data_IF_753728438365
#
_entry.id   IF_753728438365
#
_cell.length_a   1.000
_cell.length_b   1.000
_cell.length_c   1.000
_cell.angle_alpha   90.00
_cell.angle_beta   90.00
_cell.angle_gamma   90.00
#
_symmetry.space_group_name_H-M   'P 1'
#
loop_
_entity.id
_entity.type
_entity.pdbx_description
1 polymer ?
#
# COMPACT_ATOMS: atom_id res chain seq x y z
N UNK A 1 4.90 8.26 -8.03
CA UNK A 1 5.52 7.46 -8.34
C UNK A 1 5.48 6.34 -7.74
N UNK A 2 5.04 4.95 -8.89
CA UNK A 2 4.17 4.07 -7.82
C UNK A 2 5.44 2.73 -8.47
N UNK A 3 4.61 1.68 -7.64
CA UNK A 3 4.96 0.09 -7.48
C UNK A 3 3.83 -0.66 -8.87
N UNK A 4 2.49 0.03 -9.74
CA UNK A 4 1.62 -0.13 -10.28
C UNK A 4 2.01 0.62 -11.65
N UNK A 5 1.39 -0.06 -12.58
CA UNK A 5 1.42 0.29 -14.33
C UNK A 5 -0.15 -0.26 -14.68
N UNK A 6 -0.44 0.00 -15.61
CA UNK A 6 -1.73 -0.80 -16.41
C UNK A 6 -0.99 -0.94 -17.98
N UNK A 7 -1.05 -1.96 -18.72
CA UNK A 7 -0.69 -2.47 -20.19
C UNK A 7 -1.78 -2.18 -20.75
N UNK A 8 -2.02 -1.12 -21.64
CA UNK A 8 -3.00 -0.85 -22.41
C UNK A 8 -3.36 -1.67 -23.16
N UNK A 9 -2.50 -2.91 -23.49
CA UNK A 9 -2.78 -3.53 -24.63
C UNK A 9 -3.62 -4.84 -23.94
N UNK A 10 -3.50 -4.94 -22.69
CA UNK A 10 -4.29 -6.29 -21.98
C UNK A 10 -4.84 -5.23 -21.00
N UNK A 11 -5.10 -4.44 -20.74
CA UNK A 11 -6.03 -3.54 -19.53
C UNK A 11 -5.09 -4.33 -18.37
N UNK A 12 -4.63 -5.08 -18.01
CA UNK A 12 -4.31 -5.64 -16.61
C UNK A 12 -3.24 -4.53 -15.95
N UNK A 13 -3.00 -4.99 -14.85
CA UNK A 13 -2.30 -4.03 -14.22
C UNK A 13 -1.04 -4.79 -13.94
N UNK A 14 0.34 -4.39 -13.56
CA UNK A 14 1.86 -5.13 -13.83
C UNK A 14 2.17 -4.03 -12.15
N UNK A 15 2.81 -4.94 -11.41
CA UNK A 15 3.32 -4.37 -10.31
C UNK A 15 5.23 -4.80 -10.90
N UNK A 16 6.21 -3.47 -11.06
CA UNK A 16 7.55 -3.91 -10.95
C UNK A 16 7.92 -4.36 -9.96
N UNK A 17 7.80 -5.28 -8.73
CA UNK A 17 8.20 -5.84 -8.14
C UNK A 17 8.38 -7.63 -8.89
N UNK A 18 7.65 -7.76 -9.60
CA UNK A 18 6.98 -8.76 -10.47
C UNK A 18 7.98 -9.73 -11.44
N UNK A 19 8.95 -8.35 -11.70
CA UNK A 19 9.96 -8.77 -12.50
C UNK A 19 11.72 -8.83 -12.46
N UNK A 20 11.77 -9.89 -12.70
CA UNK A 20 13.54 -9.99 -12.81
C UNK A 20 14.36 -9.27 -13.26
N UNK A 21 15.53 -8.82 -12.78
CA UNK A 21 15.79 -7.68 -13.89
C UNK A 21 16.65 -7.42 -15.47
N UNK A 22 16.49 -8.99 -15.89
CA UNK A 22 16.15 -9.24 -16.99
C UNK A 22 14.87 -8.81 -17.49
N UNK A 23 13.85 -8.97 -17.05
CA UNK A 23 12.65 -8.54 -17.77
C UNK A 23 12.14 -7.32 -17.58
N UNK A 24 12.87 -6.98 -16.51
CA UNK A 24 12.47 -5.34 -16.36
C UNK A 24 13.62 -4.90 -17.25
N UNK A 25 14.23 -4.60 -17.63
CA UNK A 25 15.24 -4.11 -18.85
C UNK A 25 14.19 -4.59 -20.34
N UNK A 26 14.37 -5.71 -20.55
CA UNK A 26 13.15 -6.15 -21.76
C UNK A 26 11.94 -5.17 -21.84
N UNK A 27 11.34 -5.17 -20.96
CA UNK A 27 9.94 -4.63 -20.84
C UNK A 27 10.28 -2.57 -20.79
N UNK A 28 11.46 -2.25 -20.29
CA UNK A 28 11.60 -0.98 -20.37
C UNK A 28 11.99 -0.50 -21.83
N UNK A 29 12.89 -1.34 -22.42
CA UNK A 29 13.25 -1.00 -23.88
C UNK A 29 12.00 -1.31 -24.87
N UNK A 30 11.40 -2.06 -24.35
CA UNK A 30 9.94 -2.38 -24.93
C UNK A 30 8.80 -1.33 -24.90
N UNK A 31 8.60 -0.84 -23.86
CA UNK A 31 8.03 0.40 -23.31
C UNK A 31 8.28 1.35 -24.12
N UNK A 32 9.75 1.58 -24.31
CA UNK A 32 10.66 2.99 -25.05
C UNK A 32 10.09 3.06 -26.49
N UNK A 33 10.08 2.05 -26.85
CA UNK A 33 9.22 2.04 -28.50
C UNK A 33 7.30 2.12 -28.42
N UNK A 34 7.13 1.11 -28.19
CA UNK A 34 5.37 1.17 -28.15
C UNK A 34 4.62 2.23 -27.38
N UNK A 35 5.05 2.32 -26.15
CA UNK A 35 4.49 3.56 -25.45
C UNK A 35 3.06 2.62 -24.61
N UNK A 36 3.02 1.93 -24.44
CA UNK A 36 1.86 1.08 -24.00
C UNK A 36 1.09 0.95 -22.40
N UNK A 37 2.32 1.17 -21.71
CA UNK A 37 2.50 1.33 -20.02
C UNK A 37 1.83 2.78 -19.95
N UNK A 38 0.90 2.66 -19.07
CA UNK A 38 0.22 4.36 -18.22
C UNK A 38 0.46 4.02 -16.97
N UNK A 39 0.23 5.36 -16.06
CA UNK A 39 0.07 5.28 -14.55
C UNK A 39 -1.21 5.71 -14.52
N UNK A 40 -1.83 4.60 -13.27
CA UNK A 40 -3.11 4.11 -13.01
C UNK A 40 -4.00 6.25 -12.95
N UNK A 41 -3.04 7.02 -12.07
CA UNK A 41 -3.28 8.24 -11.84
C UNK A 41 -4.34 9.35 -12.60
N UNK A 42 -3.33 9.18 -13.61
CA UNK A 42 -4.03 9.82 -14.79
C UNK A 42 -3.40 9.49 -15.81
N UNK A 43 -3.04 8.29 -16.32
CA UNK A 43 -3.47 7.44 -17.71
C UNK A 43 -2.11 8.34 -18.43
N UNK A 44 -1.25 8.43 -17.86
CA UNK A 44 0.40 9.37 -18.45
C UNK A 44 1.21 8.06 -18.98
N UNK A 45 2.06 8.62 -19.84
CA UNK A 45 3.12 7.80 -20.55
C UNK A 45 4.36 7.43 -19.53
N UNK A 46 4.77 6.41 -19.37
CA UNK A 46 5.40 6.43 -17.90
C UNK A 46 6.88 5.97 -18.65
N UNK A 47 7.96 5.92 -17.82
CA UNK A 47 9.17 5.05 -17.99
C UNK A 47 9.80 4.05 -16.81
N UNK A 48 10.58 3.51 -16.76
CA UNK A 48 11.06 2.71 -16.21
C UNK A 48 11.83 2.87 -15.09
N UNK A 49 12.24 3.07 -14.17
CA UNK A 49 13.15 3.51 -13.48
C UNK A 49 14.06 2.16 -12.40
N UNK A 50 15.20 2.42 -12.05
CA UNK A 50 15.91 1.21 -10.65
C UNK A 50 15.96 2.68 -9.82
N UNK A 51 15.41 2.19 -8.35
CA UNK A 51 16.54 3.36 -7.42
C UNK A 51 17.85 3.06 -7.25
N UNK A 52 18.61 4.01 -6.29
CA UNK A 52 20.03 3.69 -5.65
C UNK A 52 20.03 2.11 -4.93
N UNK A 53 19.06 1.87 -4.23
CA UNK A 53 18.80 1.11 -3.68
C UNK A 53 18.32 -0.17 -3.94
N UNK A 54 18.19 -0.20 -5.70
CA UNK A 54 17.63 -1.40 -6.76
C UNK A 54 16.48 -1.80 -6.95
N UNK A 55 15.50 -1.02 -6.20
CA UNK A 55 13.92 -1.12 -6.18
C UNK A 55 13.05 -0.79 -7.67
N UNK A 56 12.70 -1.89 -8.78
CA UNK A 56 11.86 -1.17 -9.63
C UNK A 56 10.93 -0.54 -9.49
N UNK A 57 10.58 0.65 -10.31
CA UNK A 57 9.18 1.73 -10.15
C UNK A 57 8.97 2.60 -11.30
N UNK A 58 7.82 2.61 -11.50
CA UNK A 58 7.31 3.70 -12.71
C UNK A 58 7.43 4.81 -12.52
N UNK A 59 7.94 5.66 -13.10
CA UNK A 59 7.79 7.58 -13.02
C UNK A 59 7.26 7.94 -14.16
N UNK A 60 6.63 8.83 -14.33
CA UNK A 60 5.61 9.91 -15.21
C UNK A 60 6.83 9.83 -16.27
N UNK A 61 6.04 10.29 -17.57
CA UNK A 61 7.44 10.20 -18.79
C UNK A 61 7.34 11.99 -18.44
N UNK A 62 6.05 12.61 -18.63
CA UNK A 62 5.75 13.90 -18.53
C UNK A 62 4.74 14.09 -17.28
N UNK A 63 4.92 15.08 -16.07
CA UNK A 63 4.36 14.52 -14.92
C UNK A 63 3.11 15.56 -16.04
N UNK A 64 3.00 16.36 -16.00
CA UNK A 64 2.07 17.26 -16.81
C UNK A 64 1.08 18.12 -15.66
N UNK A 65 -0.25 18.34 -15.71
CA UNK A 65 -1.26 18.61 -14.31
C UNK A 65 -1.19 17.03 -13.25
N UNK A 66 -0.22 16.46 -13.34
CA UNK A 66 -0.93 15.23 -12.13
C UNK A 66 -0.04 15.23 -10.11
N UNK A 67 -0.93 15.60 -9.84
CA UNK A 67 -0.88 15.79 -8.24
C UNK A 67 -0.66 14.91 -7.47
N UNK A 68 -0.40 13.69 -8.02
CA UNK A 68 0.14 12.35 -7.38
C UNK A 68 1.83 13.05 -6.61
N UNK A 69 1.39 12.75 -5.51
CA UNK A 69 3.27 12.76 -5.00
C UNK A 69 4.35 11.75 -5.08
N UNK A 70 5.40 12.46 -5.39
CA UNK A 70 6.84 11.28 -5.29
C UNK A 70 6.53 10.44 -3.90
N UNK A 71 6.78 8.94 -4.14
CA UNK A 71 6.97 8.17 -3.20
C UNK A 71 8.35 8.00 -2.66
N UNK A 72 8.96 7.75 -1.34
CA UNK A 72 10.17 7.14 -0.71
C UNK A 72 9.77 5.89 -0.81
N UNK A 73 11.65 5.78 -1.08
CA UNK A 73 12.23 4.35 -1.19
C UNK A 73 11.12 3.12 0.04
N UNK A 74 10.86 3.64 1.17
CA UNK A 74 10.95 3.06 2.53
C UNK A 74 8.70 2.92 1.58
N UNK A 75 8.41 3.73 1.56
CA UNK A 75 6.87 3.67 1.41
C UNK A 75 6.43 2.76 0.21
N UNK A 76 7.54 2.55 -0.90
CA UNK A 76 7.62 1.44 -1.88
C UNK A 76 7.76 0.35 -1.37
N UNK A 77 8.71 -0.03 -0.29
CA UNK A 77 9.20 -1.32 0.04
C UNK A 77 8.19 -1.89 1.02
N UNK A 78 7.71 -1.32 2.11
CA UNK A 78 6.51 -1.56 2.77
C UNK A 78 5.10 -1.95 1.77
N UNK A 79 5.10 -1.66 0.64
CA UNK A 79 4.06 -1.29 0.24
C UNK A 79 4.06 -2.44 -0.47
N UNK A 80 5.11 -3.54 -1.26
CA UNK A 80 5.65 -4.79 -1.62
C UNK A 80 5.63 -5.39 -0.43
N UNK A 81 6.23 -5.36 0.36
CA UNK A 81 6.19 -6.35 1.54
C UNK A 81 4.73 -6.52 1.97
N UNK A 82 3.88 -5.65 2.19
CA UNK A 82 2.29 -6.15 2.11
C UNK A 82 1.67 -6.85 1.05
N UNK A 83 1.50 -6.61 0.12
CA UNK A 83 1.26 -7.27 -1.41
C UNK A 83 2.15 -8.82 -1.78
N UNK A 84 3.21 -8.71 -1.33
CA UNK A 84 3.63 -10.29 -1.10
C UNK A 84 2.91 -11.13 -0.20
N UNK A 85 3.36 -10.48 1.07
CA UNK A 85 2.60 -11.35 2.29
C UNK A 85 1.48 -11.77 1.81
N UNK A 86 0.35 -10.74 1.86
CA UNK A 86 -1.08 -10.42 1.43
C UNK A 86 -1.35 -12.04 0.25
N UNK A 87 -0.39 -12.05 -0.49
CA UNK A 87 -0.73 -12.93 -1.98
C UNK A 87 -0.52 -14.06 -1.71
N UNK A 88 1.16 -14.22 -0.48
CA UNK A 88 0.86 -16.04 -0.12
C UNK A 88 0.44 -15.94 0.74
N UNK A 89 -0.73 -15.72 1.67
CA UNK A 89 -1.71 -15.75 2.90
C UNK A 89 -2.85 -16.22 1.48
N UNK A 90 -3.10 -16.04 -0.09
CA UNK A 90 -4.03 -16.21 -0.28
C UNK A 90 -5.04 -14.69 -0.96
N UNK A 91 -4.67 -14.10 -0.46
CA UNK A 91 -5.16 -12.69 -1.00
C UNK A 91 -5.04 -12.51 -2.57
N UNK A 92 -6.11 -11.64 -3.00
CA UNK A 92 -5.45 -10.90 -3.95
C UNK A 92 -5.39 -9.78 -4.01
N UNK A 93 -3.93 -8.46 -3.96
CA UNK A 93 -3.55 -7.47 -3.28
C UNK A 93 -2.55 -6.68 -4.59
N UNK A 94 -3.44 -5.48 -4.71
CA UNK A 94 -2.95 -4.79 -5.57
C UNK A 94 -2.14 -3.41 -4.75
N UNK A 95 -0.93 -2.60 -5.04
CA UNK A 95 -1.21 -1.32 -5.14
C UNK A 95 -1.65 -0.22 -5.88
N UNK A 96 -1.33 0.90 -5.05
CA UNK A 96 -1.97 2.17 -5.55
C UNK A 96 -3.27 2.06 -6.08
N UNK A 97 -4.56 1.12 -5.75
CA UNK A 97 -6.13 0.80 -6.02
C UNK A 97 -6.71 2.44 -5.72
N UNK A 98 -7.08 2.76 -7.19
CA UNK A 98 -8.17 4.31 -6.73
C UNK A 98 -9.99 3.35 -6.72
N UNK A 99 -10.96 4.03 -6.26
CA UNK A 99 -12.25 3.70 -5.77
C UNK A 99 -12.84 5.03 -5.73
N UNK A 100 -14.72 4.40 -5.59
CA UNK A 100 -14.96 5.54 -5.12
C UNK A 100 -16.42 5.10 -4.09
N UNK A 101 -16.48 6.23 -3.14
CA UNK A 101 -17.25 5.76 -2.08
C UNK A 101 -18.76 5.91 -2.59
N UNK A 102 -19.87 5.61 -2.26
CA UNK A 102 -21.15 5.65 -2.10
C UNK A 102 -21.70 7.01 -2.60
N UNK A 103 -21.22 7.55 -1.81
CA UNK A 103 -21.39 9.35 -2.50
C UNK A 103 -20.24 9.36 -3.65
N UNK A 104 -20.00 8.72 -3.99
CA UNK A 104 -19.06 8.72 -5.17
C UNK A 104 -17.63 9.86 -5.23
N UNK A 105 -17.13 9.86 -3.66
CA UNK A 105 -15.82 10.74 -3.72
C UNK A 105 -15.08 9.90 -3.46
N UNK A 106 -13.85 9.66 -5.02
CA UNK A 106 -12.94 9.79 -4.63
C UNK A 106 -12.00 9.33 -3.49
N UNK A 107 -10.91 7.84 -3.65
CA UNK A 107 -9.99 7.43 -2.58
C UNK A 107 -9.07 6.74 -3.47
N UNK A 108 -8.00 6.29 -2.31
CA UNK A 108 -7.26 6.00 -3.26
C UNK A 108 -6.13 5.45 -2.23
N UNK A 109 -6.01 3.79 -2.52
CA UNK A 109 -5.38 2.80 -1.41
C UNK A 109 -4.11 2.70 -1.51
N UNK A 110 -3.10 2.68 -0.63
CA UNK A 110 -1.44 2.45 -0.70
C UNK A 110 -1.51 0.84 -0.92
N UNK A 111 -2.31 0.30 -0.63
CA UNK A 111 -2.60 -1.23 -0.90
C UNK A 111 -4.16 -1.64 -0.92
N UNK A 112 -5.07 -2.47 -1.71
CA UNK A 112 -5.94 -2.78 -1.27
C UNK A 112 -6.08 -4.51 -1.26
N UNK A 113 -6.24 -5.00 -0.65
CA UNK A 113 -6.43 -6.50 -0.25
C UNK A 113 -7.75 -7.15 -0.64
N UNK A 114 -7.94 -8.37 -1.30
CA UNK A 114 -9.39 -8.78 -0.94
C UNK A 114 -9.51 -10.25 -1.36
N UNK A 115 -10.83 -10.96 -0.75
CA UNK A 115 -10.63 -12.19 -0.39
C UNK A 115 -12.10 -12.40 0.01
N UNK A 116 -13.05 -12.93 -0.92
CA UNK A 116 -14.29 -13.30 -0.99
C UNK A 116 -14.64 -11.88 -1.40
N UNK A 117 -15.90 -11.52 0.00
CA UNK A 117 -16.46 -10.29 0.35
C UNK A 117 -15.54 -9.50 1.22
N UNK A 118 -14.53 -9.85 1.58
CA UNK A 118 -13.93 -8.94 2.35
C UNK A 118 -12.92 -8.01 1.77
N UNK A 119 -13.42 -6.87 1.68
CA UNK A 119 -11.35 -5.86 1.30
C UNK A 119 -11.30 -4.57 2.68
N UNK A 120 -10.09 -4.83 2.33
CA UNK A 120 -9.04 -4.28 3.43
C UNK A 120 -7.93 -3.29 2.61
N UNK A 121 -8.02 -1.76 3.05
CA UNK A 121 -7.40 -1.12 2.19
C UNK A 121 -5.74 -0.73 3.65
N UNK A 122 -4.78 -0.89 3.10
CA UNK A 122 -4.04 -0.85 3.85
C UNK A 122 -2.99 1.08 3.73
N UNK A 123 -3.14 1.19 4.38
CA UNK A 123 -2.33 3.13 4.22
C UNK A 123 -0.95 3.15 5.28
N UNK A 124 -0.12 3.52 4.26
CA UNK A 124 1.64 3.64 4.58
C UNK A 124 1.62 5.12 5.04
N UNK A 125 1.17 6.13 6.01
CA UNK A 125 1.76 7.01 6.27
C UNK A 125 3.06 7.49 6.91
N UNK A 126 3.99 8.08 5.59
CA UNK A 126 5.24 8.63 6.46
C UNK A 126 5.63 10.24 6.54
N UNK A 127 4.22 10.88 5.47
CA UNK A 127 4.35 12.32 6.26
C UNK A 127 3.10 12.84 7.00
N UNK A 128 3.03 13.67 7.95
CA UNK A 128 2.45 14.30 8.43
C UNK A 128 0.74 14.01 8.08
N UNK A 129 -0.11 13.59 8.47
CA UNK A 129 -1.59 13.17 8.33
C UNK A 129 -2.34 14.15 9.74
N UNK A 130 -3.21 14.95 10.08
CA UNK A 130 -4.27 15.31 10.62
C UNK A 130 -4.69 14.15 10.71
N UNK A 131 -5.27 14.25 12.30
CA UNK A 131 -6.39 13.09 12.94
C UNK A 131 -7.84 13.42 11.61
N UNK A 132 -8.52 14.42 11.09
CA UNK A 132 -9.43 15.09 10.43
C UNK A 132 -9.35 14.10 9.12
N UNK A 133 -8.19 14.53 8.24
CA UNK A 133 -8.02 13.66 6.99
C UNK A 133 -7.80 12.70 7.43
N UNK A 134 -7.44 11.28 8.44
CA UNK A 134 -7.51 10.51 8.29
C UNK A 134 -8.92 9.87 8.89
N UNK A 135 -9.48 10.14 9.56
CA UNK A 135 -10.98 10.48 9.88
C UNK A 135 -11.51 10.28 8.53
N UNK A 136 -11.60 11.28 7.56
CA UNK A 136 -12.05 11.47 6.42
C UNK A 136 -11.86 9.96 5.70
N UNK A 137 -10.76 10.23 5.57
CA UNK A 137 -9.95 8.84 4.60
C UNK A 137 -11.03 7.68 5.01
N UNK A 138 -10.77 6.82 6.30
CA UNK A 138 -11.15 6.12 6.60
C UNK A 138 -12.72 6.08 6.70
N UNK A 139 -13.61 7.32 6.53
CA UNK A 139 -14.86 7.27 5.76
C UNK A 139 -15.52 7.19 4.65
N UNK A 140 -14.61 7.22 4.00
CA UNK A 140 -14.52 7.21 2.41
C UNK A 140 -14.81 5.48 2.14
N UNK A 141 -13.90 4.81 2.98
CA UNK A 141 -13.40 3.53 2.55
C UNK A 141 -14.58 2.80 3.33
N UNK A 142 -15.11 2.99 4.94
CA UNK A 142 -15.87 2.26 5.10
C UNK A 142 -17.44 2.35 4.32
N UNK A 143 -17.64 3.67 4.05
CA UNK A 143 -19.04 3.93 2.98
C UNK A 143 -18.54 2.64 1.67
N UNK A 144 -17.80 2.80 1.34
CA UNK A 144 -17.45 1.66 -0.07
C UNK A 144 -17.08 0.30 0.65
N UNK A 145 -17.83 -0.23 1.95
CA UNK A 145 -17.24 -1.77 2.15
C UNK A 145 -15.85 -2.11 2.73
N UNK A 146 -15.05 -1.03 2.72
CA UNK A 146 -13.92 -1.23 2.85
C UNK A 146 -13.23 -1.00 3.97
N UNK A 147 -12.28 -2.10 5.02
CA UNK A 147 -11.94 -1.83 6.20
C UNK A 147 -10.35 -0.99 6.09
N UNK A 148 -10.15 0.19 6.88
CA UNK A 148 -9.08 0.80 6.84
C UNK A 148 -8.05 0.29 7.63
N UNK A 149 -6.59 -0.01 7.56
CA UNK A 149 -5.90 0.01 8.31
C UNK A 149 -4.38 0.54 8.16
N UNK A 150 -4.36 1.69 9.14
CA UNK A 150 -3.47 2.26 8.90
C UNK A 150 -1.98 2.19 9.72
N UNK A 151 -0.23 2.20 8.89
CA UNK A 151 0.49 2.36 9.53
C UNK A 151 1.64 3.67 9.57
N UNK A 152 1.62 4.51 10.56
CA UNK A 152 1.66 5.29 10.73
C UNK A 152 3.56 5.38 11.63
N UNK A 153 4.83 6.03 10.31
CA UNK A 153 5.82 5.79 11.08
C UNK A 153 5.83 7.11 12.38
N UNK A 154 4.59 8.02 12.37
CA UNK A 154 4.87 8.63 13.59
C UNK A 154 4.93 8.27 14.63
N UNK A 155 5.17 8.51 15.66
CA UNK A 155 4.36 8.03 16.69
C UNK A 155 2.98 8.75 17.33
N UNK A 156 2.95 9.70 17.15
CA UNK A 156 2.10 11.02 17.69
C UNK A 156 0.58 10.57 16.51
N UNK A 157 -0.63 9.40 16.86
CA UNK A 157 -1.35 9.23 16.19
C UNK A 157 -2.48 8.50 17.24
N UNK A 158 -3.59 8.86 16.78
CA UNK A 158 -4.88 8.62 17.48
C UNK A 158 -5.49 6.99 17.01
N UNK A 159 -4.97 6.00 17.11
CA UNK A 159 -5.52 4.95 16.98
C UNK A 159 -7.37 4.80 17.70
N UNK A 160 -8.00 4.28 17.43
CA UNK A 160 -9.62 3.56 17.79
C UNK A 160 -10.21 2.59 16.94
N UNK A 161 -11.25 2.60 17.74
CA UNK A 161 -11.76 1.26 17.05
C UNK A 161 -12.23 0.99 15.40
N UNK A 162 -12.66 2.64 15.19
CA UNK A 162 -12.87 3.56 13.71
C UNK A 162 -11.94 3.29 12.87
N UNK A 163 -10.62 3.93 13.47
CA UNK A 163 -9.47 4.14 13.30
C UNK A 163 -8.46 2.87 12.98
N UNK A 164 -8.23 1.67 12.87
CA UNK A 164 -7.55 0.44 12.82
C UNK A 164 -6.13 1.48 12.63
N UNK A 165 -4.85 1.49 13.84
CA UNK A 165 -3.92 2.38 13.36
C UNK A 165 -2.60 1.28 14.19
N UNK A 166 -1.49 1.48 13.30
CA UNK A 166 0.06 1.17 14.36
C UNK A 166 0.82 1.42 13.89
N UNK A 167 2.01 1.91 14.85
CA UNK A 167 3.21 2.29 14.20
C UNK A 167 4.21 1.36 13.83
N UNK A 168 4.81 1.97 13.06
CA UNK A 168 5.28 1.44 11.77
C UNK A 168 7.11 1.94 11.85
N UNK A 169 8.32 1.17 12.14
CA UNK A 169 9.49 1.84 11.85
C UNK A 169 10.58 0.84 11.35
N UNK A 170 11.42 1.16 10.82
CA UNK A 170 12.76 0.32 9.89
C UNK A 170 13.26 1.50 8.89
N UNK A 171 13.22 0.29 7.84
CA UNK A 171 14.25 0.90 6.51
C UNK A 171 14.42 -0.64 5.83
N UNK A 172 14.80 -0.24 4.27
CA UNK A 172 14.74 -0.74 3.45
C UNK A 172 15.77 -2.03 3.53
N UNK A 173 16.35 -2.20 4.46
CA UNK A 173 17.85 -2.79 4.75
C UNK A 173 18.08 -3.71 5.60
N UNK A 174 17.18 -3.30 6.82
CA UNK A 174 16.98 -3.83 7.62
C UNK A 174 15.93 -4.42 8.44
N UNK A 175 14.71 -4.29 7.39
CA UNK A 175 13.25 -4.71 7.25
C UNK A 175 12.73 -3.50 8.08
N UNK A 176 11.33 -3.97 8.16
CA UNK A 176 10.12 -3.02 9.08
C UNK A 176 9.57 -3.30 10.36
N UNK A 177 9.37 -3.10 11.05
CA UNK A 177 8.53 -3.55 12.72
C UNK A 177 7.46 -2.23 12.77
N UNK A 178 6.21 -3.45 13.20
CA UNK A 178 5.07 -2.73 13.42
C UNK A 178 5.13 -3.11 15.15
N UNK A 179 4.48 -1.82 16.17
CA UNK A 179 4.73 -1.37 17.24
C UNK A 179 3.36 -1.77 16.90
N UNK A 180 2.98 -3.00 17.98
CA UNK A 180 1.08 -3.59 18.21
C UNK A 180 0.88 -3.06 19.95
N UNK A 181 0.40 -1.97 20.06
CA UNK A 181 -0.32 -2.51 21.59
C UNK A 181 -1.15 -3.91 22.03
N UNK A 182 -0.53 -3.16 23.17
CA UNK A 182 -1.23 -4.93 24.42
C UNK A 182 -1.70 -3.56 26.09
N UNK A 183 -2.06 -5.04 26.66
CA UNK A 183 -2.44 -4.69 27.97
C UNK A 183 -0.87 -3.94 29.12
N UNK A 184 0.32 -4.13 28.69
CA UNK A 184 1.50 -3.58 29.76
C UNK A 184 2.45 -2.94 28.60
N UNK A 185 2.15 -2.56 27.23
CA UNK A 185 2.44 -1.17 26.43
C UNK A 185 2.61 -1.95 24.95
N UNK A 186 3.74 -1.78 24.43
CA UNK A 186 3.69 -1.83 22.78
C UNK A 186 4.76 -3.42 22.78
N UNK A 187 4.31 -4.47 21.32
CA UNK A 187 5.04 -5.29 21.20
C UNK A 187 5.50 -5.44 19.72
N UNK A 188 6.83 -4.83 19.28
CA UNK A 188 6.99 -5.07 17.88
C UNK A 188 7.06 -6.16 17.63
N UNK A 189 6.79 -6.52 16.35
CA UNK A 189 6.57 -7.79 15.26
C UNK A 189 7.08 -6.92 13.56
N UNK A 190 7.94 -7.83 13.14
CA UNK A 190 8.10 -7.71 12.01
C UNK A 190 7.00 -7.49 11.11
N UNK A 191 7.00 -6.94 10.09
CA UNK A 191 5.79 -6.35 9.45
C UNK A 191 5.05 -7.50 8.55
N UNK A 192 5.41 -8.59 8.18
CA UNK A 192 5.65 -9.45 7.69
C UNK A 192 4.26 -10.46 8.37
N UNK A 193 5.07 -10.88 9.66
CA UNK A 193 4.07 -11.56 10.36
C UNK A 193 2.91 -10.84 10.99
N UNK A 194 3.21 -9.43 11.50
CA UNK A 194 1.63 -8.36 12.05
C UNK A 194 0.69 -8.52 10.38
N UNK A 195 1.20 -8.70 9.35
CA UNK A 195 0.16 -8.19 7.78
C UNK A 195 -0.12 -9.79 8.03
N UNK A 196 0.69 -11.02 8.23
CA UNK A 196 0.09 -12.89 8.20
C UNK A 196 -1.08 -12.84 9.60
N UNK A 197 -0.86 -12.08 10.41
CA UNK A 197 -1.61 -12.31 11.74
C UNK A 197 -3.07 -11.48 11.67
N UNK A 198 -2.59 -10.59 11.26
CA UNK A 198 -4.06 -9.24 10.77
C UNK A 198 -5.17 -10.18 10.21
N UNK A 199 -4.33 -11.10 8.94
CA UNK A 199 -5.38 -11.66 7.84
C UNK A 199 -5.83 -12.92 8.13
N UNK A 200 -5.25 -13.02 9.38
CA UNK A 200 -6.04 -14.85 10.05
C UNK A 200 -6.58 -14.25 10.85
N UNK A 201 -7.06 -13.07 11.06
CA UNK A 201 -7.96 -12.52 12.41
C UNK A 201 -7.45 -13.11 14.09
N UNK A 202 -5.91 -13.39 13.86
CA UNK A 202 -5.10 -13.42 15.34
C UNK A 202 -4.92 -11.89 15.94
N UNK A 203 -5.48 -10.90 15.15
CA UNK A 203 -4.76 -9.34 15.73
C UNK A 203 -6.30 -8.72 16.00
N UNK A 204 -6.83 -8.26 17.00
CA UNK A 204 -8.23 -7.40 16.99
C UNK A 204 -7.59 -5.98 16.79
N UNK A 205 -8.81 -5.07 16.25
CA UNK A 205 -8.16 -3.67 16.76
C UNK A 205 -8.80 -3.10 17.89
N UNK A 206 -8.63 -2.14 18.80
CA UNK A 206 -9.22 -2.27 20.68
C UNK A 206 -9.30 -3.08 21.08
N UNK A 207 -8.74 -4.27 20.83
CA UNK A 207 -8.41 -5.07 22.40
C UNK A 207 -7.11 -5.61 22.24
N UNK A 208 -7.03 -5.97 23.55
CA UNK A 208 -5.37 -6.32 24.09
C UNK A 208 -5.58 -7.99 23.60
N UNK A 209 -4.09 -8.35 22.81
CA UNK A 209 -3.56 -9.61 22.64
C UNK A 209 -3.64 -10.30 23.95
N UNK A 210 -4.99 -11.48 23.73
CA UNK A 210 -4.94 -12.39 24.79
C UNK A 210 -6.26 -12.32 25.24
N UNK A 211 -7.06 -12.08 24.93
CA UNK A 211 -8.43 -11.70 25.52
C UNK A 211 -9.15 -12.48 24.36
N UNK A 212 -8.81 -13.81 24.08
CA UNK A 212 -9.48 -14.65 23.16
C UNK A 212 -10.37 -15.45 24.40
N UNK A 213 -11.87 -15.12 24.15
CA UNK A 213 -13.23 -16.13 24.90
C UNK A 213 -13.48 -18.07 24.86
#
# INVERSE_FOLDING_TARGET
MGLRCIDTRSGKSIHAFEFSTQEWQSLAAENALKRHLRTPCCQAEIILRRSKLGTQHFVHRFRGSCTSASESEDHRHVKRVIVEVARANGWQAEAEVDGLSTDREPWRADVLLSKSTARIAIEVQWSRQSQGETARRQSRYASSGVRGLWLFQQSRFTASKDIPAVRISGDPLNGYEVFVPTGSGEQALPLASFITASLNRQYQFGLPLGAAA
#
